data_IF_473111600239
#
_entry.id   IF_473111600239
#
_cell.length_a   1.000
_cell.length_b   1.000
_cell.length_c   1.000
_cell.angle_alpha   90.00
_cell.angle_beta   90.00
_cell.angle_gamma   90.00
#
_symmetry.space_group_name_H-M   'P 1'
#
loop_
_entity.id
_entity.type
_entity.pdbx_description
1 polymer ?
#
# COMPACT_ATOMS: atom_id res chain seq x y z
N UNK A 1 3.05 -10.12 -16.47
CA UNK A 1 2.48 -10.96 -15.73
C UNK A 1 2.28 -10.08 -14.48
N UNK A 2 1.33 -9.14 -14.42
CA UNK A 2 1.36 -7.86 -13.42
C UNK A 2 2.17 -7.87 -12.05
N UNK A 3 2.68 -7.35 -11.15
CA UNK A 3 2.84 -7.29 -9.90
C UNK A 3 2.01 -8.06 -8.77
N UNK A 4 2.34 -9.17 -8.45
CA UNK A 4 1.52 -10.17 -7.60
C UNK A 4 2.82 -10.08 -6.16
N UNK A 5 2.30 -10.42 -4.97
CA UNK A 5 3.09 -10.79 -3.90
C UNK A 5 3.92 -12.20 -3.73
N UNK A 6 3.16 -13.04 -4.95
CA UNK A 6 3.88 -14.59 -5.45
C UNK A 6 5.26 -14.20 -5.93
N UNK A 7 5.32 -12.85 -6.89
CA UNK A 7 6.85 -12.93 -7.62
C UNK A 7 7.62 -11.84 -7.00
N UNK A 8 7.43 -11.68 -5.38
CA UNK A 8 8.14 -10.67 -4.78
C UNK A 8 9.38 -11.20 -4.94
N UNK A 9 10.70 -10.68 -4.76
CA UNK A 9 11.93 -10.93 -4.10
C UNK A 9 12.10 -10.55 -2.48
N UNK A 10 12.52 -11.15 -1.42
CA UNK A 10 12.83 -11.04 -0.46
C UNK A 10 14.25 -10.44 -0.27
N UNK A 11 14.42 -9.35 0.01
CA UNK A 11 15.67 -8.81 -0.23
C UNK A 11 16.32 -8.88 1.17
N UNK A 12 15.36 -9.05 2.56
CA UNK A 12 15.94 -8.99 3.83
C UNK A 12 14.85 -9.52 4.86
N UNK A 13 15.17 -9.67 6.21
CA UNK A 13 14.25 -9.53 6.91
C UNK A 13 13.96 -11.63 7.32
N UNK A 14 13.24 -11.62 8.17
CA UNK A 14 12.95 -13.18 8.78
C UNK A 14 11.91 -13.81 7.50
N UNK A 15 11.32 -15.06 7.90
CA UNK A 15 10.08 -15.87 6.81
C UNK A 15 9.53 -15.09 7.04
N UNK A 16 8.13 -14.53 6.16
CA UNK A 16 7.06 -13.92 6.13
C UNK A 16 5.76 -14.82 6.73
N UNK A 17 4.97 -15.07 7.38
CA UNK A 17 4.08 -15.43 7.93
C UNK A 17 2.59 -15.46 7.14
N UNK A 18 1.54 -16.15 7.38
CA UNK A 18 0.50 -15.89 6.74
C UNK A 18 -0.04 -14.21 6.99
N UNK A 19 0.32 -14.02 7.63
CA UNK A 19 -0.87 -12.42 8.56
C UNK A 19 0.46 -11.41 7.43
N UNK A 20 2.01 -11.90 7.47
CA UNK A 20 2.54 -10.49 6.73
C UNK A 20 1.97 -11.05 5.63
N UNK A 21 1.65 -12.10 4.90
CA UNK A 21 1.11 -12.22 3.42
C UNK A 21 0.33 -11.49 3.07
N UNK A 22 -1.37 -11.57 3.98
CA UNK A 22 -2.56 -10.97 3.58
C UNK A 22 -2.07 -9.38 4.02
N UNK A 23 -1.65 -9.08 4.75
CA UNK A 23 -1.44 -7.51 5.09
C UNK A 23 -0.99 -6.94 3.86
N UNK A 24 0.66 -7.24 3.48
CA UNK A 24 1.55 -7.02 2.33
C UNK A 24 0.57 -6.87 1.12
N UNK A 25 -0.44 -8.39 1.02
CA UNK A 25 -1.10 -8.47 -0.42
C UNK A 25 -2.38 -7.40 -0.33
N UNK A 26 -2.79 -6.44 0.53
CA UNK A 26 -3.56 -5.63 1.08
C UNK A 26 -3.18 -4.28 0.38
N UNK A 27 -1.71 -4.27 0.99
CA UNK A 27 -1.10 -3.53 1.08
C UNK A 27 -0.83 -2.56 -0.80
N UNK A 28 -0.31 -3.73 -1.31
CA UNK A 28 0.13 -3.92 -2.27
C UNK A 28 -1.01 -3.35 -3.42
N UNK A 29 -1.96 -4.10 -3.58
CA UNK A 29 -3.56 -3.76 -3.81
C UNK A 29 -3.57 -2.11 -3.94
N UNK A 30 -4.18 -1.98 -2.67
CA UNK A 30 -4.39 -0.66 -2.53
C UNK A 30 -3.58 0.14 -2.72
N UNK A 31 -2.11 -0.02 -2.96
CA UNK A 31 -1.58 1.59 -3.63
C UNK A 31 -0.79 1.41 -4.87
N UNK A 32 -1.32 -0.05 -5.39
CA UNK A 32 -1.29 0.27 -6.97
C UNK A 32 -2.60 0.75 -7.84
N UNK A 33 -3.51 1.31 -7.25
CA UNK A 33 -4.51 1.74 -7.52
C UNK A 33 -4.47 3.46 -7.62
N UNK A 34 -3.42 4.10 -7.67
CA UNK A 34 -2.47 5.04 -7.28
C UNK A 34 -1.54 5.45 -8.47
N UNK A 35 -1.36 4.98 -9.52
CA UNK A 35 -0.73 4.87 -10.33
C UNK A 35 0.39 6.16 -10.90
N UNK A 36 -0.28 7.02 -10.73
CA UNK A 36 0.16 8.74 -11.31
C UNK A 36 0.49 9.69 -10.39
N UNK A 37 0.33 9.23 -8.90
CA UNK A 37 1.01 9.98 -8.04
C UNK A 37 2.34 8.95 -7.14
N UNK A 38 3.25 9.28 -6.37
CA UNK A 38 3.76 8.90 -5.57
C UNK A 38 2.97 8.84 -4.38
N UNK A 39 2.65 7.38 -4.39
CA UNK A 39 1.84 6.92 -2.76
C UNK A 39 2.03 6.31 -2.14
N UNK A 40 1.67 6.37 -0.27
CA UNK A 40 2.10 5.38 0.30
C UNK A 40 0.45 5.19 1.34
N UNK A 41 0.90 3.42 1.19
CA UNK A 41 0.23 2.65 2.27
C UNK A 41 1.00 1.84 3.60
N UNK A 42 -0.01 2.31 4.49
CA UNK A 42 -0.14 1.73 5.45
C UNK A 42 -1.20 0.87 6.27
N UNK A 43 -1.09 -0.42 6.16
CA UNK A 43 -1.82 -1.61 6.54
C UNK A 43 -1.60 -1.91 7.98
N UNK A 44 -2.79 -2.26 8.79
CA UNK A 44 -3.06 -3.63 10.00
C UNK A 44 -3.78 -4.10 9.71
N UNK A 45 -3.78 -5.53 10.16
CA UNK A 45 -4.66 -6.67 9.75
C UNK A 45 -5.64 -6.52 8.91
N UNK A 46 -4.95 -6.38 7.39
CA UNK A 46 -5.68 -6.02 6.38
C UNK A 46 -6.52 -4.72 5.72
N UNK A 47 -6.12 -3.76 6.63
CA UNK A 47 -7.27 -2.86 6.66
C UNK A 47 -5.75 -1.89 6.35
N UNK A 48 -6.34 -0.50 5.83
CA UNK A 48 -5.34 0.78 5.64
C UNK A 48 -5.90 1.48 7.27
N UNK A 49 -4.49 1.96 7.69
CA UNK A 49 -4.74 2.77 8.71
C UNK A 49 -3.75 4.01 8.35
N UNK A 50 -3.32 4.13 7.33
CA UNK A 50 -3.14 5.11 6.74
C UNK A 50 -2.31 5.22 5.19
N UNK A 51 -3.04 6.54 4.53
CA UNK A 51 -2.82 6.45 3.07
C UNK A 51 -2.86 7.80 2.54
N UNK A 52 -2.19 8.26 1.52
CA UNK A 52 -1.19 8.98 1.62
C UNK A 52 -1.06 9.54 -0.29
N UNK A 53 -1.31 10.37 -0.37
CA UNK A 53 -0.28 10.98 -2.12
C UNK A 53 0.60 12.00 -1.57
N UNK A 54 1.71 12.01 -2.18
CA UNK A 54 2.73 13.32 -1.90
C UNK A 54 3.49 13.53 -3.56
N UNK A 55 4.00 14.51 -3.61
CA UNK A 55 5.25 15.00 -4.55
C UNK A 55 6.08 14.03 -4.74
N UNK A 56 6.53 13.20 -3.32
CA UNK A 56 7.46 12.34 -3.45
C UNK A 56 7.12 11.52 -2.83
N UNK A 57 8.13 10.09 -2.34
CA UNK A 57 7.31 8.88 -1.55
C UNK A 57 7.83 9.50 -0.28
N UNK A 58 9.22 10.36 0.48
CA UNK A 58 8.52 10.74 1.86
C UNK A 58 7.80 11.77 2.13
N UNK A 59 7.21 12.28 1.32
CA UNK A 59 6.09 13.55 1.57
C UNK A 59 4.64 12.58 1.77
N UNK A 60 4.72 11.07 0.68
CA UNK A 60 3.51 10.57 0.67
C UNK A 60 3.73 9.73 2.18
N UNK A 61 4.89 9.00 2.42
CA UNK A 61 5.18 8.34 3.91
C UNK A 61 4.46 9.35 5.19
N UNK A 62 5.01 10.26 5.14
CA UNK A 62 4.58 11.16 6.24
C UNK A 62 3.00 11.69 7.04
N UNK A 63 2.71 12.33 4.86
CA UNK A 63 1.15 11.85 5.34
C UNK A 63 0.39 11.13 5.70
N UNK A 64 0.73 9.66 4.90
CA UNK A 64 0.48 8.23 5.61
C UNK A 64 0.27 8.10 6.91
N UNK A 65 1.44 8.24 7.45
CA UNK A 65 2.02 8.03 8.87
C UNK A 65 1.19 8.81 10.02
N UNK A 66 1.09 9.94 9.60
CA UNK A 66 -0.15 10.93 10.24
C UNK A 66 -1.18 11.02 10.43
N UNK A 67 -2.00 9.95 9.39
CA UNK A 67 -3.21 9.81 9.47
C UNK A 67 -3.42 8.98 10.78
N UNK A 68 -2.61 7.85 11.07
CA UNK A 68 -2.91 6.97 12.48
C UNK A 68 -1.35 6.20 13.14
N UNK A 69 -0.46 7.57 13.50
CA UNK A 69 0.28 7.03 13.95
C UNK A 69 0.44 6.01 14.90
N UNK A 70 -0.39 5.96 15.66
CA UNK A 70 -0.44 4.74 17.24
C UNK A 70 -0.94 3.58 15.90
N UNK A 71 -1.99 3.38 14.80
CA UNK A 71 -1.88 2.00 14.80
C UNK A 71 -1.11 1.65 13.65
N UNK A 72 -0.07 2.54 13.24
CA UNK A 72 0.81 2.41 11.99
C UNK A 72 2.08 1.62 12.72
N UNK A 73 2.51 1.65 13.84
CA UNK A 73 3.34 0.48 15.13
C UNK A 73 3.46 -0.56 14.78
N UNK A 74 4.21 -1.23 14.11
CA UNK A 74 3.91 -2.53 13.44
C UNK A 74 3.23 -3.20 12.18
N UNK A 75 3.15 -1.87 11.19
CA UNK A 75 2.47 -2.43 10.50
C UNK A 75 3.10 -2.33 9.04
N UNK A 76 2.10 -2.75 8.06
CA UNK A 76 3.13 -3.07 6.28
C UNK A 76 2.95 -1.76 5.74
N UNK A 77 4.04 -1.53 5.58
CA UNK A 77 4.37 -0.38 4.63
C UNK A 77 4.08 -0.63 2.79
N UNK A 78 3.60 0.13 2.27
CA UNK A 78 3.70 0.04 0.46
C UNK A 78 3.90 1.01 0.25
N UNK A 79 5.10 0.94 -1.03
CA UNK A 79 4.85 2.42 -2.29
C UNK A 79 4.78 2.36 -3.65
N UNK A 80 4.21 2.74 -4.44
CA UNK A 80 4.11 2.83 -5.63
C UNK A 80 5.55 3.37 -6.48
N UNK A 81 6.68 3.67 -5.79
CA UNK A 81 7.38 4.20 -6.12
C UNK A 81 8.89 3.85 -5.75
N UNK A 82 10.10 3.58 -6.17
CA UNK A 82 11.38 3.47 -5.40
C UNK A 82 11.77 4.36 -4.12
N UNK A 83 11.60 2.91 -3.36
CA UNK A 83 12.74 3.76 -2.11
C UNK A 83 13.89 4.09 -2.17
N UNK A 84 13.86 5.12 -1.62
CA UNK A 84 15.67 6.04 -1.54
C UNK A 84 15.86 6.20 -0.01
N UNK A 85 16.97 6.74 0.16
CA UNK A 85 17.84 6.26 1.76
C UNK A 85 16.93 7.34 2.75
N UNK A 86 16.68 8.53 2.34
CA UNK A 86 16.31 9.61 3.48
C UNK A 86 14.42 9.16 3.79
N UNK A 87 14.05 8.65 2.94
CA UNK A 87 12.84 7.86 3.09
C UNK A 87 12.69 6.42 4.08
N UNK A 88 13.54 6.07 3.66
CA UNK A 88 14.29 4.77 4.49
C UNK A 88 14.58 5.35 5.98
N UNK A 89 15.56 6.25 6.42
CA UNK A 89 15.87 6.75 7.48
C UNK A 89 14.42 7.26 8.02
N UNK A 90 13.76 8.08 7.65
CA UNK A 90 12.29 8.54 8.24
C UNK A 90 11.79 7.15 8.77
N UNK A 91 11.34 6.40 8.21
CA UNK A 91 10.62 4.98 8.17
C UNK A 91 11.23 4.36 9.45
N UNK A 92 12.57 4.41 9.49
CA UNK A 92 13.15 3.61 10.71
C UNK A 92 13.31 4.12 12.10
N UNK A 93 13.26 5.73 11.86
CA UNK A 93 13.45 6.72 13.23
C UNK A 93 12.18 6.50 13.98
N UNK A 94 11.41 6.75 13.26
CA UNK A 94 9.73 6.69 13.60
C UNK A 94 8.84 5.82 14.37
N UNK A 95 8.58 4.40 13.41
CA UNK A 95 8.10 3.41 13.70
C UNK A 95 8.79 2.04 14.20
N UNK A 96 8.28 0.81 14.60
CA UNK A 96 8.52 0.16 13.92
C UNK A 96 7.75 -0.92 12.69
N UNK A 97 8.30 -1.82 11.92
CA UNK A 97 7.99 -1.78 10.55
C UNK A 97 7.75 -3.42 10.65
N UNK A 98 7.07 -4.17 9.83
CA UNK A 98 7.36 -5.77 10.16
C UNK A 98 7.33 -5.96 8.80
N UNK A 99 6.95 -5.48 8.06
CA UNK A 99 6.84 -5.34 6.45
C UNK A 99 7.39 -4.05 5.45
N UNK A 100 7.97 -3.98 4.15
CA UNK A 100 8.26 -2.80 3.63
C UNK A 100 8.18 -3.30 2.26
N UNK A 101 7.29 -3.16 1.48
CA UNK A 101 7.12 -3.48 0.09
C UNK A 101 7.21 -2.08 -1.13
N UNK A 102 8.29 -2.23 -2.04
CA UNK A 102 8.42 -1.05 -2.97
C UNK A 102 9.33 -1.84 -4.07
N UNK A 103 8.63 -1.48 -5.01
CA UNK A 103 9.38 -1.52 -6.85
C UNK A 103 10.75 -1.33 -7.06
N UNK A 104 11.38 -0.82 -6.11
CA UNK A 104 13.31 -0.86 -6.11
C UNK A 104 13.58 0.04 -4.80
N UNK A 105 14.61 -0.18 -4.32
CA UNK A 105 15.36 0.31 -3.48
C UNK A 105 16.92 1.15 -4.01
N UNK A 106 17.22 2.22 -3.47
CA UNK A 106 18.59 2.41 -3.62
C UNK A 106 19.68 2.13 -2.74
N UNK A 107 20.65 2.13 -2.97
CA UNK A 107 21.76 1.13 -2.43
C UNK A 107 21.98 2.18 -0.93
N UNK A 108 21.37 3.03 -0.22
CA UNK A 108 21.35 4.15 0.43
C UNK A 108 20.11 3.67 1.38
N UNK A 109 19.33 3.23 1.07
CA UNK A 109 17.68 2.46 1.32
C UNK A 109 18.19 1.14 2.07
N UNK A 110 19.14 0.43 1.44
CA UNK A 110 19.01 -0.85 1.46
C UNK A 110 20.28 -0.72 2.70
N UNK A 111 21.13 -0.11 2.63
CA UNK A 111 21.88 0.48 3.98
C UNK A 111 21.35 0.68 5.29
N UNK A 112 20.36 1.29 5.28
CA UNK A 112 19.95 1.84 6.53
C UNK A 112 19.22 0.72 6.61
N UNK A 113 18.31 0.23 5.91
CA UNK A 113 17.39 -0.98 6.27
C UNK A 113 18.23 -2.03 6.93
N UNK A 114 19.24 -1.96 6.54
CA UNK A 114 20.08 -3.39 7.12
C UNK A 114 20.51 -2.97 8.95
N UNK A 115 20.76 -2.09 9.00
CA UNK A 115 20.50 -1.81 10.81
C UNK A 115 19.36 -2.41 11.61
N UNK A 116 18.06 -2.93 10.78
CA UNK A 116 17.05 -3.51 11.38
C UNK A 116 16.82 -4.42 10.72
N UNK A 117 17.49 -5.72 10.52
CA UNK A 117 17.50 -6.93 10.00
C UNK A 117 16.32 -7.81 9.96
N UNK A 118 15.56 -7.68 11.17
CA UNK A 118 14.08 -7.98 11.68
C UNK A 118 13.13 -7.62 10.33
N UNK A 119 13.27 -6.46 9.86
CA UNK A 119 12.21 -5.52 8.85
C UNK A 119 12.60 -6.66 7.86
N UNK A 120 10.68 -7.31 6.94
CA UNK A 120 11.17 -7.97 5.85
C UNK A 120 11.10 -7.13 4.41
N UNK A 121 11.68 -6.83 3.95
CA UNK A 121 12.15 -6.05 2.56
C UNK A 121 11.88 -6.89 1.51
N UNK A 122 10.87 -6.44 0.66
CA UNK A 122 10.14 -7.44 -0.30
C UNK A 122 10.52 -6.17 -1.69
N UNK A 123 11.09 -6.69 -2.76
CA UNK A 123 10.90 -5.72 -4.19
C UNK A 123 9.92 -6.68 -4.88
N UNK A 124 8.83 -5.57 -5.33
CA UNK A 124 7.48 -6.23 -6.20
C UNK A 124 7.82 -5.21 -7.50
N UNK A 125 8.37 -6.10 -8.54
CA UNK A 125 8.41 -5.13 -9.92
C UNK A 125 7.29 -5.09 -10.41
N UNK A 126 6.74 -3.98 -10.82
CA UNK A 126 5.39 -3.77 -10.99
C UNK A 126 5.30 -2.97 -12.43
N UNK A 127 4.35 -3.74 -13.49
CA UNK A 127 4.04 -2.40 -14.37
C UNK A 127 2.72 -1.89 -14.45
N UNK A 128 2.24 -1.19 -13.36
CA UNK A 128 0.86 -0.57 -12.77
C UNK A 128 -0.29 -1.16 -12.86
N UNK A 129 -0.67 -2.63 -13.69
CA UNK A 129 -1.12 -3.32 -13.06
C UNK A 129 -1.79 -4.35 -12.26
N UNK A 130 -2.82 -4.14 -11.39
CA UNK A 130 -3.19 -5.63 -10.71
C UNK A 130 -3.32 -6.98 -11.61
N UNK A 131 -2.64 -8.04 -11.74
CA UNK A 131 -3.00 -8.98 -12.70
C UNK A 131 -4.06 -10.02 -11.74
N UNK A 132 -4.64 -9.56 -11.09
CA UNK A 132 -5.92 -10.09 -10.48
C UNK A 132 -7.45 -10.13 -11.16
N UNK A 133 -7.69 -11.15 -11.81
CA UNK A 133 -8.88 -11.85 -12.63
C UNK A 133 -9.94 -12.10 -11.77
N UNK A 134 -9.93 -12.56 -10.59
CA UNK A 134 -10.62 -13.59 -9.99
C UNK A 134 -10.60 -13.44 -8.35
N UNK A 135 -11.48 -13.45 -7.17
CA UNK A 135 -11.56 -13.12 -5.96
C UNK A 135 -11.79 -14.50 -5.61
N UNK A 136 -10.65 -14.99 -4.71
CA UNK A 136 -11.44 -16.51 -4.12
C UNK A 136 -11.69 -16.31 -2.81
N UNK A 137 -12.97 -17.06 -2.25
CA UNK A 137 -12.56 -16.78 -0.37
C UNK A 137 -13.21 -18.66 -0.25
N UNK A 138 -12.32 -18.80 0.91
CA UNK A 138 -12.80 -19.72 1.46
C UNK A 138 -13.88 -20.04 2.14
N UNK A 139 -14.72 -20.99 2.07
CA UNK A 139 -15.85 -21.33 3.23
C UNK A 139 -15.69 -22.65 3.84
N UNK A 140 -16.47 -22.99 4.78
CA UNK A 140 -16.35 -24.33 5.04
C UNK A 140 -17.18 -25.22 4.30
N UNK A 141 -16.26 -26.29 3.82
CA UNK A 141 -16.52 -26.85 2.92
C UNK A 141 -16.62 -26.92 1.62
N UNK A 142 -15.88 -25.61 1.32
CA UNK A 142 -15.79 -24.91 -0.44
C UNK A 142 -15.30 -23.53 -0.69
N UNK A 143 -15.47 -23.22 -1.64
CA UNK A 143 -14.82 -21.93 -2.59
C UNK A 143 -15.88 -21.42 -2.50
N UNK A 144 -15.96 -19.84 -2.62
CA UNK A 144 -16.53 -18.43 -3.45
C UNK A 144 -15.62 -18.33 -4.35
N UNK A 145 -16.54 -18.10 -5.30
CA UNK A 145 -15.47 -17.73 -7.04
C UNK A 145 -16.10 -16.29 -7.32
N UNK A 146 -15.66 -15.21 -7.39
CA UNK A 146 -16.07 -13.78 -8.50
C UNK A 146 -15.20 -13.28 -9.02
N UNK A 147 -15.63 -12.46 -10.13
CA UNK A 147 -14.82 -11.60 -10.62
C UNK A 147 -14.15 -10.47 -9.98
N UNK A 148 -13.09 -10.06 -9.65
CA UNK A 148 -12.35 -8.79 -8.91
C UNK A 148 -13.06 -7.94 -9.46
N UNK A 149 -13.51 -6.79 -8.57
CA UNK A 149 -14.20 -5.52 -8.59
C UNK A 149 -13.23 -4.30 -9.57
N UNK A 150 -13.11 -4.06 -10.29
CA UNK A 150 -12.42 -3.53 -11.21
C UNK A 150 -12.44 -2.52 -11.34
N UNK A 151 -13.66 -1.97 -10.80
CA UNK A 151 -14.65 -0.83 -11.64
C UNK A 151 -13.94 0.31 -10.80
N UNK A 152 -13.76 1.37 -11.59
CA UNK A 152 -13.18 2.68 -11.45
C UNK A 152 -13.96 3.76 -11.70
N UNK A 153 -14.57 4.65 -10.15
CA UNK A 153 -15.33 5.60 -10.22
C UNK A 153 -14.89 6.83 -10.81
N UNK A 154 -15.27 7.95 -11.15
CA UNK A 154 -14.67 9.35 -11.86
C UNK A 154 -15.53 10.22 -11.52
N UNK A 155 -15.52 11.60 -11.16
CA UNK A 155 -16.66 12.91 -10.80
C UNK A 155 -18.00 12.62 -12.23
N UNK A 156 -17.87 12.25 -13.11
CA UNK A 156 -18.89 12.15 -13.77
C UNK A 156 -19.49 10.97 -13.55
N UNK A 157 -19.19 10.09 -12.59
CA UNK A 157 -20.44 8.92 -12.67
C UNK A 157 -21.36 9.15 -11.21
N UNK A 158 -20.33 10.23 -10.75
CA UNK A 158 -21.31 10.56 -9.20
C UNK A 158 -22.66 11.38 -9.40
N UNK A 159 -23.43 11.38 -8.75
CA UNK A 159 -24.44 12.41 -8.42
C UNK A 159 -24.83 12.64 -6.87
N UNK A 160 -24.66 13.78 -6.58
CA UNK A 160 -25.11 14.70 -4.98
C UNK A 160 -26.36 14.39 -4.91
N UNK A 161 -26.38 13.56 -3.75
CA UNK A 161 -27.78 13.41 -3.01
C UNK A 161 -28.23 13.88 -1.47
N UNK A 162 -26.98 14.15 -1.41
CA UNK A 162 -26.97 15.37 -0.27
C UNK A 162 -27.56 16.42 -0.24
N UNK A 163 -28.18 17.37 0.88
CA UNK A 163 -28.81 18.68 0.72
C UNK A 163 -27.72 19.52 -0.04
N UNK A 164 -26.66 19.33 0.47
CA UNK A 164 -25.03 20.30 -0.11
C UNK A 164 -24.55 19.55 -1.36
N UNK A 165 -24.15 20.15 -2.18
CA UNK A 165 -22.92 19.52 -2.88
C UNK A 165 -21.89 19.81 -2.50
N UNK A 166 -20.83 19.11 -2.68
CA UNK A 166 -19.04 18.94 -2.41
C UNK A 166 -18.23 20.08 -3.35
N UNK A 167 -17.43 20.35 -2.22
CA UNK A 167 -16.60 21.80 -3.01
C UNK A 167 -15.59 20.75 -3.41
N UNK A 168 -14.88 21.18 -4.80
CA UNK A 168 -14.24 20.37 -5.59
C UNK A 168 -12.86 19.91 -4.66
N UNK A 169 -12.36 20.37 -3.43
CA UNK A 169 -11.52 19.56 -2.63
C UNK A 169 -11.88 18.49 -2.40
N UNK A 170 -13.66 18.63 -1.51
CA UNK A 170 -14.25 17.41 -1.20
C UNK A 170 -14.50 16.47 -1.97
N UNK A 171 -14.78 16.71 -2.79
CA UNK A 171 -15.01 15.71 -4.25
C UNK A 171 -13.83 15.00 -4.21
N UNK A 172 -12.54 15.65 -4.70
CA UNK A 172 -10.95 14.58 -4.38
C UNK A 172 -10.68 13.92 -3.63
N UNK A 173 -11.00 14.27 -2.62
CA UNK A 173 -11.16 13.78 -1.07
C UNK A 173 -11.76 12.38 -1.17
N UNK A 174 -13.18 12.88 -1.77
CA UNK A 174 -13.91 11.75 -1.46
C UNK A 174 -14.03 10.32 -2.62
N UNK A 175 -13.15 10.91 -3.86
CA UNK A 175 -12.86 10.22 -4.74
C UNK A 175 -11.59 9.48 -4.79
N UNK A 176 -10.81 10.22 -3.74
CA UNK A 176 -9.61 9.21 -3.05
C UNK A 176 -9.79 8.01 -1.89
N UNK A 177 -10.68 8.35 -1.46
CA UNK A 177 -11.54 7.51 -0.19
C UNK A 177 -11.89 6.38 -0.70
N UNK A 178 -12.03 6.39 -2.03
CA UNK A 178 -13.65 5.41 -2.66
C UNK A 178 -12.09 4.33 -3.51
N UNK A 179 -10.94 5.27 -3.89
CA UNK A 179 -9.67 3.74 -3.96
C UNK A 179 -9.20 3.27 -3.05
N UNK A 180 -9.50 3.47 -2.03
CA UNK A 180 -8.93 2.64 -0.32
C UNK A 180 -9.43 1.82 -0.13
#
# INVERSE_FOLDING_TARGET
AGATLATAKQIQGKELSYNNLADADAALQTVLRFPEHPACIIVKHANPCGAALGDNILAAYDAAHRCDSTSAFGGIIAFNRGLDGATAREIISRQFVEVLLAPAYDDEALQVLAQKPNIRVLEIKSDGHLAQEWQLTSIHGGLLVQEWDSGIINSENLKTVSAREPAPEELHDLLFAWKI
#
